data_IF_322217198929
#
_entry.id   IF_322217198929
#
_cell.length_a   1.000
_cell.length_b   1.000
_cell.length_c   1.000
_cell.angle_alpha   90.00
_cell.angle_beta   90.00
_cell.angle_gamma   90.00
#
_symmetry.space_group_name_H-M   'P 1'
#
loop_
_entity.id
_entity.type
_entity.pdbx_description
1 polymer ?
#
# COMPACT_ATOMS: atom_id res chain seq x y z
N UNK A 1 15.37 -23.47 29.35
CA UNK A 1 14.63 -22.40 29.73
C UNK A 1 13.41 -21.81 29.05
N UNK A 2 12.42 -21.99 29.43
CA UNK A 2 10.97 -21.69 28.08
C UNK A 2 11.28 -20.29 27.11
N UNK A 3 11.24 -20.45 26.13
CA UNK A 3 11.75 -18.99 25.52
C UNK A 3 9.77 -18.33 25.52
N UNK A 4 10.23 -17.21 26.12
CA UNK A 4 8.97 -16.59 26.06
C UNK A 4 9.03 -15.32 25.04
N UNK A 5 8.15 -15.96 24.08
CA UNK A 5 7.95 -15.29 23.30
C UNK A 5 7.43 -13.68 22.78
N UNK A 6 7.84 -12.99 23.41
CA UNK A 6 7.71 -11.42 23.52
C UNK A 6 6.93 -11.29 22.70
N UNK A 7 5.61 -10.84 22.74
CA UNK A 7 4.46 -11.16 21.70
C UNK A 7 4.36 -9.16 21.04
N UNK A 8 5.17 -8.81 20.67
CA UNK A 8 5.07 -7.56 19.85
C UNK A 8 3.43 -7.11 18.87
N UNK A 9 2.83 -6.12 19.55
CA UNK A 9 1.87 -5.72 18.79
C UNK A 9 2.18 -4.66 17.82
N UNK A 10 1.32 -4.90 16.78
CA UNK A 10 1.81 -3.51 15.38
C UNK A 10 0.54 -3.42 14.99
N UNK A 11 0.42 -2.54 14.63
CA UNK A 11 -0.87 -1.63 13.55
C UNK A 11 -0.91 -2.28 12.31
N UNK A 12 -1.57 -2.84 11.83
CA UNK A 12 -1.65 -3.70 10.42
C UNK A 12 -2.90 -3.69 10.48
N UNK A 13 -3.30 -3.73 8.96
CA UNK A 13 -4.75 -4.06 8.67
C UNK A 13 -4.62 -4.79 7.52
N UNK A 14 -5.22 -6.15 7.05
CA UNK A 14 -4.82 -7.08 6.23
C UNK A 14 -6.01 -7.66 6.07
N UNK A 15 -6.41 -7.37 4.42
CA UNK A 15 -7.10 -7.84 3.94
C UNK A 15 -6.95 -9.21 2.63
N UNK A 16 -8.09 -10.13 2.99
CA UNK A 16 -7.65 -11.16 1.95
C UNK A 16 -8.80 -11.55 0.79
N UNK A 17 -8.82 -11.91 -0.29
CA UNK A 17 -9.84 -12.46 -1.35
C UNK A 17 -9.23 -13.67 -1.34
N UNK A 18 -10.01 -14.34 -2.36
CA UNK A 18 -9.55 -15.89 -2.77
C UNK A 18 -8.54 -16.14 -2.81
N UNK A 19 -7.53 -15.27 -3.76
CA UNK A 19 -6.37 -15.50 -4.40
C UNK A 19 -5.03 -14.40 -3.91
N UNK A 20 -5.57 -13.09 -3.28
CA UNK A 20 -4.64 -12.16 -3.19
C UNK A 20 -4.66 -11.53 -1.87
N UNK A 21 -3.86 -10.79 -1.53
CA UNK A 21 -4.21 -9.90 -0.53
C UNK A 21 -3.50 -9.12 0.12
N UNK A 22 -4.00 -7.55 0.53
CA UNK A 22 -3.67 -6.66 1.12
C UNK A 22 -3.11 -6.05 2.60
N UNK A 23 -2.10 -6.19 2.74
CA UNK A 23 -1.55 -5.33 4.35
C UNK A 23 -2.04 -4.35 4.29
N UNK A 24 -1.95 -3.40 5.03
CA UNK A 24 -1.64 -1.81 5.03
C UNK A 24 -1.04 -1.77 6.69
N UNK A 25 0.30 -1.16 6.43
CA UNK A 25 1.22 -0.83 7.85
C UNK A 25 1.85 0.37 8.04
N UNK A 26 1.83 0.63 9.24
CA UNK A 26 3.26 1.30 9.31
C UNK A 26 4.32 1.42 8.52
N UNK A 27 5.39 2.23 8.06
CA UNK A 27 6.43 2.29 7.42
C UNK A 27 7.23 3.49 8.17
N UNK A 28 8.56 3.68 7.53
CA UNK A 28 9.61 4.47 7.74
C UNK A 28 10.53 4.90 6.47
N UNK A 29 10.61 5.87 6.25
CA UNK A 29 11.81 6.63 5.32
C UNK A 29 13.21 6.51 6.07
N UNK A 30 14.02 5.78 6.15
CA UNK A 30 15.01 6.45 6.73
C UNK A 30 16.32 7.15 5.52
N UNK A 31 16.99 8.26 6.27
CA UNK A 31 18.11 9.21 5.12
C UNK A 31 19.22 8.86 6.15
N UNK A 32 20.46 8.62 5.69
CA UNK A 32 21.50 8.28 5.76
C UNK A 32 22.73 9.45 5.42
N UNK A 33 23.50 9.91 6.09
CA UNK A 33 24.80 10.73 5.23
C UNK A 33 25.86 9.93 6.47
N UNK A 34 26.57 9.54 5.83
CA UNK A 34 28.29 8.90 6.00
C UNK A 34 27.83 7.24 6.46
N UNK A 35 26.61 7.25 6.06
CA UNK A 35 26.68 5.47 7.21
C UNK A 35 25.59 5.81 8.48
N UNK A 36 25.60 7.29 9.04
CA UNK A 36 24.46 7.50 10.34
C UNK A 36 23.19 7.61 10.33
N UNK A 37 22.56 7.53 10.76
CA UNK A 37 21.08 7.58 10.34
C UNK A 37 20.65 9.50 10.83
N UNK A 38 20.30 10.19 9.84
CA UNK A 38 19.83 11.83 9.84
C UNK A 38 18.89 12.03 9.91
N UNK A 39 17.90 11.04 9.66
CA UNK A 39 16.59 11.35 9.73
C UNK A 39 15.78 9.70 9.48
N UNK A 40 14.49 9.99 10.07
CA UNK A 40 13.12 9.28 10.01
C UNK A 40 12.22 10.08 9.94
N UNK A 41 11.31 9.46 8.08
CA UNK A 41 10.04 10.18 8.70
C UNK A 41 8.98 8.86 8.19
N UNK A 42 7.81 9.29 8.87
CA UNK A 42 6.66 8.06 8.67
C UNK A 42 5.95 8.10 7.53
N UNK A 43 6.00 6.54 6.87
CA UNK A 43 5.48 6.42 5.86
C UNK A 43 4.28 5.41 5.71
N UNK A 44 3.24 4.98 4.85
CA UNK A 44 2.50 4.31 5.29
C UNK A 44 2.47 2.88 3.96
N UNK A 45 2.79 1.89 4.14
CA UNK A 45 3.25 0.56 3.38
C UNK A 45 1.93 -0.12 3.10
N UNK A 46 1.58 -0.01 1.51
CA UNK A 46 0.57 -0.77 0.97
C UNK A 46 1.40 -2.12 0.60
N UNK A 47 1.04 -3.25 1.16
CA UNK A 47 1.49 -4.60 0.08
C UNK A 47 0.68 -5.64 -0.03
N UNK A 48 0.76 -5.81 -1.56
CA UNK A 48 -0.16 -6.83 -2.43
C UNK A 48 0.36 -7.92 -2.27
N UNK A 49 -0.06 -8.88 -2.51
CA UNK A 49 0.51 -10.42 -2.59
C UNK A 49 -0.49 -11.06 -2.93
N UNK A 50 -0.09 -12.39 -3.68
CA UNK A 50 -0.81 -13.82 -4.40
C UNK A 50 -0.85 -14.48 -3.12
N UNK A 51 -2.03 -15.07 -3.03
CA UNK A 51 -1.78 -16.27 -1.85
C UNK A 51 -1.66 -17.72 -2.77
N UNK A 52 -1.70 -17.81 -3.81
CA UNK A 52 -1.35 -18.99 -4.66
C UNK A 52 0.53 -19.22 -4.62
N UNK A 53 0.78 -20.08 -4.92
CA UNK A 53 2.77 -20.41 -4.79
C UNK A 53 2.86 -20.15 -5.85
N UNK A 54 4.50 -19.59 -5.86
CA UNK A 54 4.99 -19.68 -6.77
C UNK A 54 5.28 -20.40 -8.16
N UNK A 55 4.45 -20.55 -9.34
CA UNK A 55 4.40 -21.49 -10.11
C UNK A 55 6.19 -21.08 -11.06
N UNK A 56 6.13 -19.70 -11.12
CA UNK A 56 7.28 -20.02 -12.10
C UNK A 56 8.52 -18.98 -10.78
N UNK A 57 9.34 -18.75 -11.30
CA UNK A 57 11.10 -18.28 -10.75
C UNK A 57 10.53 -16.93 -11.29
N UNK A 58 10.32 -16.00 -11.96
CA UNK A 58 10.42 -15.01 -12.13
C UNK A 58 9.20 -14.14 -11.89
N UNK A 59 7.99 -15.34 -11.19
CA UNK A 59 6.27 -14.39 -10.75
C UNK A 59 6.77 -13.78 -9.36
N UNK A 60 6.08 -12.12 -9.98
CA UNK A 60 5.81 -11.60 -9.06
C UNK A 60 4.78 -12.17 -8.12
N UNK A 61 5.46 -12.15 -6.79
CA UNK A 61 3.65 -12.36 -5.68
C UNK A 61 3.81 -11.71 -4.92
N UNK A 62 4.31 -10.85 -4.80
CA UNK A 62 3.68 -9.37 -4.16
C UNK A 62 4.66 -8.10 -4.47
N UNK A 63 3.68 -7.09 -4.15
CA UNK A 63 3.92 -5.76 -4.92
C UNK A 63 3.76 -4.96 -3.46
N UNK A 64 4.59 -3.93 -3.35
CA UNK A 64 4.56 -2.82 -2.46
C UNK A 64 4.58 -1.22 -2.87
N UNK A 65 3.88 -0.82 -2.11
CA UNK A 65 3.81 0.63 -2.62
C UNK A 65 3.60 1.38 -1.41
N UNK A 66 4.69 2.45 -1.21
CA UNK A 66 4.83 3.12 0.36
C UNK A 66 4.68 4.12 -0.44
N UNK A 67 3.07 4.92 0.35
CA UNK A 67 2.65 6.08 0.65
C UNK A 67 3.48 7.06 1.40
N UNK A 68 3.84 8.59 0.94
CA UNK A 68 3.89 9.45 2.02
C UNK A 68 2.66 9.75 2.66
N UNK A 69 2.44 10.29 3.99
CA UNK A 69 1.16 10.40 4.56
C UNK A 69 0.14 11.10 4.02
N UNK A 70 0.25 12.61 3.22
CA UNK A 70 -0.54 13.09 2.13
C UNK A 70 -1.28 11.85 0.86
N UNK A 71 -0.30 11.04 0.32
CA UNK A 71 -1.03 9.98 -0.68
C UNK A 71 -1.51 9.12 -0.16
N UNK A 72 -1.35 8.56 1.78
CA UNK A 72 -2.19 7.53 2.00
C UNK A 72 -3.53 8.19 2.08
N UNK A 73 -3.85 9.82 2.66
CA UNK A 73 -4.85 10.58 2.93
C UNK A 73 -5.84 10.81 1.65
N UNK A 74 -4.92 10.76 0.23
CA UNK A 74 -6.02 11.19 -0.92
C UNK A 74 -6.11 9.74 -1.84
N UNK A 75 -5.32 8.45 -1.32
CA UNK A 75 -6.18 7.21 -1.52
C UNK A 75 -7.20 6.77 -0.53
N UNK A 76 -7.50 7.24 0.58
CA UNK A 76 -8.61 7.39 1.39
C UNK A 76 -9.80 8.35 0.95
N UNK A 77 -9.37 9.09 0.72
CA UNK A 77 -10.39 10.10 -0.08
C UNK A 77 -10.70 8.83 -1.54
N UNK A 78 -10.17 8.60 -2.07
CA UNK A 78 -10.10 8.38 -3.46
C UNK A 78 -11.37 6.67 -3.33
N UNK A 79 -11.04 6.41 -2.11
CA UNK A 79 -11.97 5.21 -1.99
C UNK A 79 -13.08 5.43 -1.24
N UNK A 80 -13.34 6.71 -0.73
CA UNK A 80 -14.95 7.07 -0.32
C UNK A 80 -15.68 7.56 -1.52
N UNK A 81 -14.78 8.49 -2.70
CA UNK A 81 -15.36 8.41 -3.64
C UNK A 81 -15.74 7.63 -4.66
N UNK A 82 -14.78 6.32 -4.73
CA UNK A 82 -15.32 5.21 -5.53
C UNK A 82 -16.51 4.37 -5.48
N UNK A 83 -16.16 4.73 -3.75
CA UNK A 83 -17.84 3.90 -2.94
C UNK A 83 -19.21 4.62 -3.29
N UNK A 84 -18.99 5.93 -3.46
CA UNK A 84 -19.92 6.66 -3.73
C UNK A 84 -20.36 6.99 -4.85
N UNK A 85 -19.54 6.35 -6.01
CA UNK A 85 -20.30 6.88 -7.43
C UNK A 85 -21.59 5.37 -7.66
N UNK A 86 -22.34 6.62 -8.01
CA UNK A 86 -23.63 5.39 -8.82
C UNK A 86 -23.74 5.01 -9.97
N UNK A 87 -22.15 4.98 -10.68
CA UNK A 87 -21.80 4.06 -11.97
C UNK A 87 -20.33 3.36 -11.73
N UNK A 88 -19.80 2.21 -12.08
CA UNK A 88 -18.58 1.97 -12.59
C UNK A 88 -17.57 2.71 -12.85
N UNK A 89 -16.67 2.92 -12.17
CA UNK A 89 -15.65 4.45 -12.14
C UNK A 89 -14.28 3.20 -11.32
N UNK A 90 -13.17 3.93 -12.33
CA UNK A 90 -11.67 3.65 -11.63
C UNK A 90 -11.17 5.07 -11.53
N UNK A 91 -10.56 5.49 -10.05
CA UNK A 91 -9.28 6.11 -10.05
C UNK A 91 -8.20 5.24 -9.69
N UNK A 92 -7.05 6.60 -9.71
CA UNK A 92 -5.47 5.85 -9.68
C UNK A 92 -5.01 7.18 -8.98
N UNK A 93 -4.15 6.96 -8.07
CA UNK A 93 -3.07 7.99 -7.29
C UNK A 93 -1.92 8.33 -8.31
N UNK A 94 -1.70 9.22 -7.78
CA UNK A 94 -0.11 9.59 -8.83
C UNK A 94 1.07 8.29 -8.78
N UNK A 95 1.54 8.20 -9.60
CA UNK A 95 2.11 6.80 -9.99
C UNK A 95 3.70 7.25 -9.29
N UNK A 96 4.32 6.09 -8.52
CA UNK A 96 5.74 6.47 -8.00
C UNK A 96 6.59 5.82 -9.34
N UNK A 97 7.51 6.92 -9.64
CA UNK A 97 8.24 6.87 -11.09
C UNK A 97 9.97 6.48 -10.02
N UNK A 98 10.55 4.96 -10.53
CA UNK A 98 11.91 5.01 -10.26
C UNK A 98 12.61 5.06 -11.43
N UNK A 99 13.67 5.63 -11.20
CA UNK A 99 14.67 5.11 -12.68
C UNK A 99 15.17 3.28 -12.67
N UNK A 100 14.74 3.04 -13.18
CA UNK A 100 15.40 1.69 -13.89
C UNK A 100 16.36 1.53 -13.75
N UNK A 101 17.56 0.37 -13.48
CA UNK A 101 18.84 -0.23 -13.12
C UNK A 101 19.59 -0.20 -14.81
N UNK A 102 20.68 -0.51 -14.64
CA UNK A 102 21.65 -0.24 -15.83
C UNK A 102 20.58 -0.75 -17.10
N UNK A 103 19.73 -0.89 -17.45
CA UNK A 103 18.93 -1.22 -18.22
C UNK A 103 18.03 0.23 -19.17
N UNK A 104 17.79 1.42 -18.36
CA UNK A 104 17.34 2.65 -19.00
C UNK A 104 15.62 2.69 -18.50
N UNK A 105 15.09 1.50 -18.41
CA UNK A 105 13.67 1.29 -18.50
C UNK A 105 13.19 2.20 -17.28
N UNK A 106 12.33 3.30 -16.95
CA UNK A 106 11.30 3.63 -15.83
C UNK A 106 10.74 2.96 -15.49
N UNK A 107 10.72 2.36 -14.33
CA UNK A 107 9.74 1.40 -13.61
C UNK A 107 8.83 2.26 -12.64
N UNK A 108 7.58 2.20 -13.55
CA UNK A 108 6.36 2.47 -13.08
C UNK A 108 5.49 1.96 -12.18
N UNK A 109 5.32 2.29 -10.82
CA UNK A 109 4.33 1.63 -10.23
C UNK A 109 2.65 2.53 -9.54
N UNK A 110 1.77 1.70 -10.16
CA UNK A 110 0.36 2.65 -10.25
C UNK A 110 -0.40 2.31 -9.24
N UNK A 111 -1.10 2.95 -8.58
CA UNK A 111 -2.18 2.05 -7.39
C UNK A 111 -3.60 2.60 -7.96
N UNK A 112 -4.49 2.00 -7.98
CA UNK A 112 -5.94 2.10 -8.34
C UNK A 112 -6.97 1.69 -7.66
N UNK A 113 -8.00 2.03 -7.44
CA UNK A 113 -9.30 2.08 -6.55
C UNK A 113 -10.28 2.06 -7.64
N UNK A 114 -11.05 0.96 -7.51
CA UNK A 114 -12.08 0.74 -8.81
C UNK A 114 -13.70 0.38 -7.93
N UNK A 115 -14.53 0.42 -8.75
CA UNK A 115 -15.76 0.08 -8.67
C UNK A 115 -16.42 -0.48 -9.93
N UNK A 116 -16.72 -1.87 -9.77
CA UNK A 116 -16.37 -2.86 -11.24
C UNK A 116 -18.44 -2.82 -11.33
N UNK A 117 -18.79 -3.59 -12.22
CA UNK A 117 -19.97 -4.14 -12.85
C UNK A 117 -19.62 -5.07 -14.08
N UNK A 118 -19.86 -6.65 -13.49
CA UNK A 118 -19.50 -7.50 -14.38
C UNK A 118 -20.73 -8.80 -14.30
N UNK A 119 -21.23 -8.95 -15.32
CA UNK A 119 -22.32 -9.61 -15.11
C UNK A 119 -23.69 -9.82 -14.19
N UNK A 120 -24.11 -8.49 -13.96
CA UNK A 120 -25.11 -7.85 -13.03
C UNK A 120 -24.89 -8.05 -11.60
N UNK A 121 -23.46 -8.63 -11.19
CA UNK A 121 -22.90 -8.31 -9.99
C UNK A 121 -21.77 -6.91 -9.82
N UNK A 122 -21.65 -6.39 -8.95
CA UNK A 122 -21.08 -4.99 -8.64
C UNK A 122 -20.01 -5.37 -7.24
N UNK A 123 -18.70 -4.82 -7.26
CA UNK A 123 -17.71 -5.08 -6.46
C UNK A 123 -16.59 -3.87 -6.56
N UNK A 124 -15.91 -3.53 -5.47
CA UNK A 124 -14.68 -3.12 -5.23
C UNK A 124 -13.33 -3.89 -5.11
N UNK A 125 -12.43 -2.95 -5.84
CA UNK A 125 -10.93 -3.50 -6.00
C UNK A 125 -9.87 -2.43 -5.63
N UNK A 126 -8.81 -3.18 -5.04
CA UNK A 126 -7.74 -2.47 -4.74
C UNK A 126 -6.43 -3.18 -5.98
N UNK A 127 -6.01 -2.32 -6.86
CA UNK A 127 -5.05 -3.04 -7.86
C UNK A 127 -3.61 -2.11 -7.21
N UNK A 128 -2.86 -2.81 -8.00
CA UNK A 128 -1.21 -2.37 -7.83
C UNK A 128 -0.79 -2.72 -9.13
N UNK A 129 -0.14 -2.43 -9.94
CA UNK A 129 0.50 -2.19 -11.16
C UNK A 129 2.20 -1.93 -10.87
N UNK A 130 2.64 -2.70 -11.37
CA UNK A 130 4.58 -2.45 -11.60
C UNK A 130 4.84 -3.26 -12.71
N UNK A 131 5.03 -2.23 -13.81
CA UNK A 131 5.93 -2.73 -14.89
C UNK A 131 4.37 -3.66 -15.88
N UNK A 132 4.49 -4.85 -16.44
CA UNK A 132 3.83 -5.78 -16.96
C UNK A 132 2.77 -6.09 -15.62
N UNK A 133 2.90 -6.45 -14.58
CA UNK A 133 2.85 -7.27 -13.02
C UNK A 133 1.25 -6.31 -12.52
N UNK A 134 0.36 -7.17 -12.63
CA UNK A 134 -0.22 -6.48 -11.58
C UNK A 134 -0.92 -7.68 -10.72
N UNK A 135 -0.98 -6.88 -9.08
CA UNK A 135 -2.35 -7.29 -7.90
C UNK A 135 -3.35 -6.79 -7.69
N UNK A 136 -4.64 -7.35 -7.70
CA UNK A 136 -5.66 -6.39 -7.83
C UNK A 136 -6.25 -7.66 -6.67
N UNK A 137 -7.11 -6.64 -5.50
CA UNK A 137 -7.44 -7.71 -4.39
C UNK A 137 -9.30 -6.92 -4.54
N UNK A 138 -9.71 -7.85 -5.18
CA UNK A 138 -11.29 -7.60 -4.64
C UNK A 138 -11.37 -7.91 -3.12
N UNK A 139 -12.56 -7.04 -3.16
CA UNK A 139 -13.20 -6.64 -1.75
C UNK A 139 -14.52 -6.15 -1.59
N UNK A 140 -15.35 -6.50 -0.45
CA UNK A 140 -16.53 -5.92 -0.61
C UNK A 140 -16.98 -4.55 -0.15
N UNK A 141 -17.63 -3.83 -0.29
CA UNK A 141 -17.67 -2.59 0.36
C UNK A 141 -17.61 -1.98 1.64
N UNK A 142 -17.88 -3.24 2.44
CA UNK A 142 -17.49 -2.85 3.83
C UNK A 142 -15.91 -2.74 4.44
N UNK A 143 -15.19 -3.58 4.03
CA UNK A 143 -13.89 -3.70 3.77
C UNK A 143 -13.06 -2.76 2.88
N UNK A 144 -13.55 -2.76 1.58
CA UNK A 144 -13.48 -1.49 0.85
C UNK A 144 -13.16 0.19 1.37
N UNK A 145 -13.93 0.50 2.29
CA UNK A 145 -14.69 1.82 3.05
C UNK A 145 -14.07 1.81 4.28
N UNK A 146 -13.14 0.39 4.83
CA UNK A 146 -13.06 0.31 6.43
C UNK A 146 -11.20 0.71 5.90
N UNK A 147 -10.69 0.04 5.09
CA UNK A 147 -9.30 0.09 4.32
C UNK A 147 -9.08 2.08 3.74
N UNK A 148 -10.47 2.40 3.43
CA UNK A 148 -9.95 4.19 3.56
C UNK A 148 -9.68 4.19 4.67
N UNK A 149 -10.36 4.30 5.97
CA UNK A 149 -10.18 4.60 6.89
C UNK A 149 -9.63 4.52 8.11
N UNK A 150 -8.80 2.94 7.69
CA UNK A 150 -7.55 2.67 8.29
C UNK A 150 -6.60 3.52 7.98
N UNK A 151 -6.43 3.78 6.46
CA UNK A 151 -5.35 4.45 5.82
C UNK A 151 -5.49 5.98 6.28
N UNK A 152 -6.31 6.37 6.63
CA UNK A 152 -7.04 8.30 6.92
C UNK A 152 -6.41 7.80 8.52
N UNK A 153 -6.28 7.02 9.56
CA UNK A 153 -6.13 6.85 10.59
C UNK A 153 -4.16 6.97 10.60
N UNK A 154 -3.78 5.71 9.27
CA UNK A 154 -2.22 6.09 9.38
C UNK A 154 -1.75 6.75 9.01
N UNK A 155 -2.56 7.98 7.73
CA UNK A 155 -2.01 9.02 7.34
C UNK A 155 -1.69 9.80 8.61
N UNK A 156 -2.62 10.02 9.45
CA UNK A 156 -2.30 11.78 10.44
C UNK A 156 -1.29 10.64 11.55
N UNK A 157 -1.07 9.38 11.71
CA UNK A 157 -0.33 8.90 13.07
C UNK A 157 1.16 8.69 12.24
N UNK A 158 1.49 8.64 11.08
CA UNK A 158 2.62 8.78 9.63
C UNK A 158 3.05 10.48 9.82
N UNK A 159 2.43 11.29 10.07
CA UNK A 159 3.16 12.47 9.71
C UNK A 159 3.84 13.31 11.32
N UNK A 160 4.95 12.71 11.16
CA UNK A 160 6.34 12.62 11.68
C UNK A 160 7.88 12.59 11.07
N UNK A 161 8.38 13.48 11.65
CA UNK A 161 10.26 13.36 11.28
C UNK A 161 10.68 13.17 13.01
N UNK A 162 11.70 12.14 12.89
CA UNK A 162 12.76 11.84 14.10
C UNK A 162 13.98 12.48 13.34
N UNK A 163 14.71 13.05 13.98
CA UNK A 163 16.27 13.75 13.69
C UNK A 163 16.96 13.56 14.48
N UNK A 164 18.34 13.61 15.32
CA UNK A 164 18.99 13.82 15.94
C UNK A 164 19.17 15.27 16.61
N UNK A 165 19.27 15.17 18.11
CA UNK A 165 19.07 16.36 18.99
C UNK A 165 20.52 17.10 18.69
N UNK A 166 19.92 18.14 17.82
CA UNK A 166 21.20 19.12 17.70
C UNK A 166 21.68 19.53 19.23
N UNK A 167 22.85 19.40 19.82
CA UNK A 167 23.10 20.20 21.17
C UNK A 167 23.24 21.14 20.51
N UNK A 168 22.58 22.95 20.99
CA UNK A 168 23.37 24.03 20.76
C UNK A 168 24.76 24.42 21.67
#
# INVERSE_FOLDING_TARGET
>A
MPQTSDLKRYRCYEIYSQSTGLEVREAFRTHEENGQVTERSGRVQLRFFKLIPKTRPDEVTQIRFICEPDEAFALALMIGQVAASSVPCKEKLAPHKFPGGEQGAETVTTLTVEKWERGGKSGYALTVGRAKEFISVPVPLPKFLFAGEFLRFLSTEQCWVERPEKKH
#
